data_IF_591682021523
#
_entry.id   IF_591682021523
#
_cell.length_a   1.000
_cell.length_b   1.000
_cell.length_c   1.000
_cell.angle_alpha   90.00
_cell.angle_beta   90.00
_cell.angle_gamma   90.00
#
_symmetry.space_group_name_H-M   'P 1'
#
loop_
_entity.id
_entity.type
_entity.pdbx_description
1 polymer ?
#
# COMPACT_ATOMS: atom_id res chain seq x y z
N UNK A 1 40.41 17.27 -18.98
CA UNK A 1 38.91 17.70 -19.17
C UNK A 1 38.25 16.40 -18.97
N UNK A 2 38.12 15.96 -17.76
CA UNK A 2 37.12 14.93 -17.93
C UNK A 2 35.54 15.21 -17.81
N UNK A 3 35.04 14.67 -18.72
CA UNK A 3 34.00 14.50 -19.69
C UNK A 3 32.43 13.53 -18.67
N UNK A 4 32.26 14.24 -17.52
CA UNK A 4 31.00 13.44 -17.09
C UNK A 4 30.46 12.46 -17.40
N UNK A 5 30.34 11.49 -16.21
CA UNK A 5 29.56 10.22 -16.00
C UNK A 5 28.61 10.88 -15.73
N UNK A 6 27.21 10.93 -16.86
CA UNK A 6 25.77 10.45 -16.82
C UNK A 6 25.46 9.21 -15.74
N UNK A 7 25.06 10.36 -14.31
CA UNK A 7 24.45 8.91 -13.50
C UNK A 7 23.16 8.76 -14.39
N UNK A 8 22.82 8.15 -14.54
CA UNK A 8 21.97 6.70 -15.25
C UNK A 8 21.17 6.70 -14.13
N UNK A 9 20.17 6.95 -13.74
CA UNK A 9 19.34 7.15 -12.50
C UNK A 9 19.00 5.21 -12.84
N UNK A 10 19.12 4.56 -11.58
CA UNK A 10 18.58 3.27 -11.43
C UNK A 10 17.33 3.32 -11.54
N UNK A 11 16.24 3.67 -11.77
CA UNK A 11 14.75 3.51 -12.34
C UNK A 11 14.82 2.75 -13.60
N UNK A 12 16.10 3.49 -14.23
CA UNK A 12 15.91 2.71 -16.01
C UNK A 12 15.96 1.36 -16.22
N UNK A 13 16.55 0.67 -15.11
CA UNK A 13 16.75 -0.84 -15.28
C UNK A 13 15.82 -1.44 -14.61
N UNK A 14 14.62 -1.40 -13.73
CA UNK A 14 13.34 -1.71 -13.13
C UNK A 14 12.53 -2.39 -14.22
N UNK A 15 12.06 -3.78 -13.88
CA UNK A 15 11.25 -4.12 -14.48
C UNK A 15 9.79 -3.50 -14.85
N UNK A 16 9.25 -3.67 -15.14
CA UNK A 16 7.87 -2.83 -15.50
C UNK A 16 6.65 -3.06 -14.44
N UNK A 17 7.01 -4.47 -13.66
CA UNK A 17 6.11 -4.81 -12.63
C UNK A 17 7.01 -4.08 -11.33
N UNK A 18 8.40 -4.06 -11.25
CA UNK A 18 8.98 -3.16 -10.07
C UNK A 18 8.53 -2.37 -10.28
N UNK A 19 8.81 -1.71 -11.36
CA UNK A 19 7.75 -0.52 -11.11
C UNK A 19 6.74 0.39 -11.14
N UNK A 20 5.47 -0.79 -11.33
CA UNK A 20 4.19 -0.50 -10.86
C UNK A 20 4.47 -1.20 -9.06
N UNK A 21 5.27 -1.82 -8.58
CA UNK A 21 4.96 -2.37 -7.31
C UNK A 21 5.21 -0.76 -6.56
N UNK A 22 6.97 -0.25 -6.89
CA UNK A 22 7.36 0.99 -6.50
C UNK A 22 5.62 2.25 -6.51
N UNK A 23 5.31 2.01 -8.11
CA UNK A 23 4.11 3.26 -8.23
C UNK A 23 3.02 3.15 -7.15
N UNK A 24 2.42 1.82 -6.70
CA UNK A 24 1.55 1.39 -5.81
C UNK A 24 2.05 1.70 -4.45
N UNK A 25 3.11 1.44 -4.34
CA UNK A 25 3.40 1.65 -2.37
C UNK A 25 3.67 3.71 -2.66
N UNK A 26 4.13 3.92 -3.44
CA UNK A 26 3.95 5.49 -3.42
C UNK A 26 2.35 6.10 -3.29
N UNK A 27 1.88 5.68 -3.55
CA UNK A 27 -0.09 5.97 -3.94
C UNK A 27 -0.08 5.33 -2.24
N UNK A 28 -0.22 4.34 -1.69
CA UNK A 28 -0.56 3.88 -1.05
C UNK A 28 0.44 5.03 0.62
N UNK A 29 1.67 5.27 0.41
CA UNK A 29 2.27 5.83 1.35
C UNK A 29 1.40 7.17 1.53
N UNK A 30 1.21 8.21 0.28
CA UNK A 30 0.39 9.02 0.09
C UNK A 30 -0.86 9.05 0.57
N UNK A 31 -1.59 7.92 0.45
CA UNK A 31 -2.65 8.14 1.59
C UNK A 31 -2.82 7.90 2.99
N UNK A 32 -2.01 7.24 3.62
CA UNK A 32 -1.36 7.17 5.04
C UNK A 32 -1.18 8.40 5.21
N UNK A 33 -0.14 9.08 4.83
CA UNK A 33 0.73 10.11 5.12
C UNK A 33 -0.71 11.06 5.42
N UNK A 34 -1.12 11.27 4.21
CA UNK A 34 -2.54 12.43 4.19
C UNK A 34 -3.46 11.78 5.54
N UNK A 35 -4.10 10.46 4.93
CA UNK A 35 -4.90 10.04 6.28
C UNK A 35 -4.32 10.11 7.88
N UNK A 36 -3.44 9.80 8.17
CA UNK A 36 -2.90 10.14 9.68
C UNK A 36 -2.77 11.90 10.07
N UNK A 37 -2.44 12.61 9.24
CA UNK A 37 -2.10 13.80 9.39
C UNK A 37 -3.78 14.27 9.62
N UNK A 38 -4.14 14.14 8.88
CA UNK A 38 -5.69 14.83 8.91
C UNK A 38 -6.58 14.57 10.01
N UNK A 39 -6.03 13.02 11.09
CA UNK A 39 -6.67 12.19 12.20
C UNK A 39 -6.15 12.54 13.04
N UNK A 40 -5.01 13.21 13.46
CA UNK A 40 -3.50 12.88 14.23
C UNK A 40 -3.16 14.62 14.58
N UNK A 41 -2.83 15.33 13.46
CA UNK A 41 -2.21 16.79 13.90
C UNK A 41 -3.34 17.69 13.96
N UNK A 42 -4.20 18.46 14.98
CA UNK A 42 -5.36 19.03 15.25
C UNK A 42 -4.04 20.51 16.03
N UNK A 43 -2.86 21.02 16.62
CA UNK A 43 -2.33 21.48 16.88
C UNK A 43 -1.65 22.28 15.99
N UNK A 44 -2.19 23.59 15.45
CA UNK A 44 -1.06 24.54 14.47
C UNK A 44 -0.33 26.18 15.43
N UNK A 45 -0.84 25.51 16.75
CA UNK A 45 0.33 27.10 17.38
C UNK A 45 1.73 26.36 17.48
N UNK A 46 2.46 25.55 17.15
CA UNK A 46 3.82 25.33 16.48
C UNK A 46 4.32 24.81 15.80
N UNK A 47 5.27 24.68 15.29
CA UNK A 47 6.12 23.94 13.94
C UNK A 47 6.67 23.06 14.52
N UNK A 48 6.48 22.61 15.87
CA UNK A 48 6.83 20.69 16.52
C UNK A 48 5.24 20.12 16.38
N UNK A 49 5.98 18.91 16.36
CA UNK A 49 4.39 18.39 17.12
C UNK A 49 5.08 17.66 18.51
N UNK A 50 3.62 17.92 19.08
CA UNK A 50 3.10 17.41 20.71
C UNK A 50 3.53 15.98 20.56
N UNK A 51 3.76 15.73 21.75
CA UNK A 51 3.96 13.96 22.19
C UNK A 51 2.60 13.52 21.38
N UNK A 52 1.71 13.80 22.20
CA UNK A 52 0.38 13.12 21.74
C UNK A 52 -0.22 12.92 20.20
N UNK A 53 0.70 13.90 19.20
CA UNK A 53 0.54 13.87 18.04
C UNK A 53 1.49 12.90 17.23
N UNK A 54 2.73 12.77 18.10
CA UNK A 54 3.66 12.27 17.35
C UNK A 54 2.90 10.45 17.79
N UNK A 55 2.78 10.38 18.80
CA UNK A 55 2.20 9.00 19.60
C UNK A 55 0.88 8.47 18.61
N UNK A 56 0.18 9.35 19.00
CA UNK A 56 -1.15 9.34 17.39
C UNK A 56 -0.75 9.31 16.13
N UNK A 57 -0.37 9.54 15.24
CA UNK A 57 0.53 9.42 13.84
C UNK A 57 1.47 7.75 14.09
N UNK A 58 2.11 7.54 14.91
CA UNK A 58 3.11 6.35 15.29
C UNK A 58 1.45 5.13 15.45
N UNK A 59 0.80 5.06 16.18
CA UNK A 59 -0.40 4.26 15.88
C UNK A 59 -1.23 4.35 15.11
N UNK A 60 -1.78 5.24 14.31
CA UNK A 60 -2.40 5.12 13.07
C UNK A 60 -1.55 4.27 12.04
N UNK A 61 -0.17 4.52 11.77
CA UNK A 61 0.63 4.04 10.51
C UNK A 61 0.29 2.40 11.10
N UNK A 62 0.79 2.54 12.38
CA UNK A 62 0.73 0.46 13.19
C UNK A 62 -0.89 0.03 12.49
N UNK A 63 -1.87 0.55 13.06
CA UNK A 63 -2.99 0.11 13.02
C UNK A 63 -3.68 0.12 11.29
N UNK A 64 -3.46 1.16 10.60
CA UNK A 64 -3.25 0.99 9.17
C UNK A 64 -2.77 -0.76 8.32
N UNK A 65 -1.66 -0.66 8.56
CA UNK A 65 -0.61 -1.55 7.82
C UNK A 65 -1.61 -3.01 8.30
N UNK A 66 -1.61 -2.74 9.78
CA UNK A 66 -2.12 -4.05 10.58
C UNK A 66 -3.48 -4.70 9.84
N UNK A 67 -4.45 -3.05 9.39
CA UNK A 67 -5.48 -3.68 9.16
C UNK A 67 -5.04 -4.06 7.13
N UNK A 68 -4.61 -3.16 7.10
CA UNK A 68 -4.21 -3.74 5.04
C UNK A 68 -3.96 -5.42 5.07
N UNK A 69 -2.92 -6.09 6.18
CA UNK A 69 -2.54 -6.91 5.92
C UNK A 69 -3.59 -7.95 6.35
N UNK A 70 -4.91 -7.86 7.39
CA UNK A 70 -5.75 -8.64 7.40
C UNK A 70 -7.25 -8.44 6.40
N UNK A 71 -6.81 -7.22 5.72
CA UNK A 71 -8.08 -7.21 4.66
C UNK A 71 -7.47 -8.01 3.40
N UNK A 72 -6.24 -8.16 3.09
CA UNK A 72 -6.13 -9.01 2.10
C UNK A 72 -5.78 -9.64 2.13
N UNK A 73 -5.70 -11.00 3.58
CA UNK A 73 -5.58 -11.96 4.31
C UNK A 73 -7.16 -12.56 3.57
N UNK A 74 -8.08 -11.92 4.25
CA UNK A 74 -9.79 -12.12 4.17
C UNK A 74 -10.47 -12.04 2.71
N UNK A 75 -9.76 -11.36 1.97
CA UNK A 75 -9.93 -10.97 0.44
C UNK A 75 -9.67 -12.29 -0.15
N UNK A 76 -8.18 -12.74 -0.10
CA UNK A 76 -7.54 -13.80 -0.41
C UNK A 76 -8.36 -15.11 0.05
N UNK A 77 -8.81 -15.50 0.69
CA UNK A 77 -9.63 -16.32 1.51
C UNK A 77 -11.05 -16.34 0.51
N UNK A 78 -11.31 -15.37 0.50
CA UNK A 78 -12.70 -15.07 -0.01
C UNK A 78 -12.50 -15.59 -1.88
N UNK A 79 -11.48 -14.72 -2.48
CA UNK A 79 -11.06 -15.51 -3.90
C UNK A 79 -10.81 -16.61 -4.13
N UNK A 80 -10.61 -17.78 -3.13
CA UNK A 80 -10.32 -19.07 -3.21
C UNK A 80 -11.12 -19.42 -2.84
N UNK A 81 -12.49 -19.19 -2.79
CA UNK A 81 -13.68 -19.77 -2.24
C UNK A 81 -14.55 -19.64 -3.13
N UNK A 82 -14.57 -18.15 -4.17
CA UNK A 82 -15.33 -17.48 -4.88
C UNK A 82 -14.66 -18.76 -6.45
N UNK A 83 -13.13 -18.45 -6.52
CA UNK A 83 -12.79 -19.84 -7.83
C UNK A 83 -13.18 -20.97 -7.09
N UNK A 84 -13.41 -21.90 -6.31
CA UNK A 84 -13.53 -23.05 -6.24
C UNK A 84 -15.40 -23.07 -6.87
N UNK A 85 -15.72 -22.63 -6.50
CA UNK A 85 -17.33 -21.96 -6.81
C UNK A 85 -17.62 -22.30 -7.91
N UNK A 86 -16.72 -21.26 -8.49
CA UNK A 86 -17.01 -21.10 -10.07
C UNK A 86 -16.58 -22.29 -11.30
N UNK A 87 -15.62 -23.23 -10.46
CA UNK A 87 -14.86 -24.19 -11.41
C UNK A 87 -15.82 -25.05 -11.30
N UNK A 88 -16.73 -25.26 -10.15
CA UNK A 88 -17.62 -26.50 -9.97
C UNK A 88 -18.93 -25.84 -10.45
N UNK A 89 -19.61 -24.82 -10.90
CA UNK A 89 -20.34 -24.50 -11.62
C UNK A 89 -20.02 -24.74 -13.00
N UNK A 90 -18.68 -24.52 -13.65
CA UNK A 90 -18.34 -24.83 -14.99
C UNK A 90 -18.22 -26.20 -14.98
N UNK A 91 -18.22 -27.06 -14.14
CA UNK A 91 -17.59 -28.52 -14.62
C UNK A 91 -19.53 -29.44 -14.67
N UNK A 92 -20.56 -28.79 -13.82
CA UNK A 92 -22.00 -28.82 -14.09
C UNK A 92 -22.62 -28.68 -15.67
N UNK A 93 -22.19 -27.64 -15.87
CA UNK A 93 -22.70 -27.56 -17.23
C UNK A 93 -22.02 -27.81 -18.20
N UNK A 94 -20.48 -28.55 -18.16
CA UNK A 94 -20.06 -29.30 -19.12
C UNK A 94 -20.18 -31.07 -19.48
N UNK A 95 -20.99 -31.46 -18.28
CA UNK A 95 -21.64 -33.01 -18.23
C UNK A 95 -22.75 -32.67 -18.63
N UNK A 96 -23.72 -31.64 -18.61
CA UNK A 96 -25.39 -31.89 -19.31
C UNK A 96 -25.16 -31.69 -20.82
#
# INVERSE_FOLDING_TARGET
>A
MAGNQSQASSIDALDKEQMKTLSDFLTSYNKLSEMCFTDCVRDFTSRTLRETEEKCSLNCMEKYLKMNQRISQRFQEFQLISNENALAMAQKTSKS
#
